data_IF_969682535726
#
_entry.id   IF_969682535726
#
_cell.length_a   1.000
_cell.length_b   1.000
_cell.length_c   1.000
_cell.angle_alpha   90.00
_cell.angle_beta   90.00
_cell.angle_gamma   90.00
#
_symmetry.space_group_name_H-M   'P 1'
#
loop_
_entity.id
_entity.type
_entity.pdbx_description
1 polymer ?
#
# COMPACT_ATOMS: atom_id res chain seq x y z
N UNK A 1 -1.80 -10.62 10.50
CA UNK A 1 -2.50 -10.64 9.54
C UNK A 1 -1.22 -11.01 8.24
N UNK A 2 -2.70 -11.76 7.67
CA UNK A 2 -1.50 -12.58 6.02
C UNK A 2 -1.94 -12.32 4.69
N UNK A 3 -1.35 -11.76 3.78
CA UNK A 3 -1.84 -11.23 2.62
C UNK A 3 -1.14 -12.02 1.77
N UNK A 4 -2.28 -12.17 0.33
CA UNK A 4 -2.00 -12.63 -0.75
C UNK A 4 -1.67 -11.57 -1.92
N UNK A 5 -0.75 -11.63 -2.75
CA UNK A 5 -1.00 -10.76 -3.92
C UNK A 5 -1.08 -11.35 -5.01
N UNK A 6 -1.37 -11.27 -6.86
CA UNK A 6 -1.20 -12.09 -7.52
C UNK A 6 -0.24 -12.13 -8.18
N UNK A 7 0.94 -11.21 -8.04
CA UNK A 7 2.30 -11.26 -8.52
C UNK A 7 3.50 -11.88 -7.60
N UNK A 8 2.91 -12.47 -6.45
CA UNK A 8 3.43 -13.38 -6.05
C UNK A 8 3.16 -14.94 -5.24
N UNK A 9 4.06 -15.69 -5.62
CA UNK A 9 3.67 -17.37 -5.34
C UNK A 9 3.25 -17.73 -3.80
N UNK A 10 3.19 -16.82 -2.76
CA UNK A 10 3.56 -16.73 -1.34
C UNK A 10 2.36 -15.94 -0.27
N UNK A 11 2.37 -16.80 0.53
CA UNK A 11 1.49 -15.99 1.66
C UNK A 11 2.65 -14.93 2.63
N UNK A 12 2.31 -13.64 2.43
CA UNK A 12 3.48 -13.15 3.05
C UNK A 12 2.67 -13.26 5.03
N UNK A 13 3.00 -13.10 5.85
CA UNK A 13 2.85 -13.41 7.26
C UNK A 13 3.00 -12.08 7.75
N UNK A 14 2.60 -11.40 8.57
CA UNK A 14 2.68 -10.00 9.62
C UNK A 14 3.76 -9.50 9.27
N UNK A 15 3.86 -8.72 7.67
CA UNK A 15 5.17 -7.90 7.49
C UNK A 15 5.06 -6.87 8.04
N UNK A 16 6.07 -6.38 7.93
CA UNK A 16 6.48 -4.77 8.73
C UNK A 16 5.87 -4.29 7.24
N UNK A 17 5.24 -3.16 7.19
CA UNK A 17 4.51 -2.32 5.84
C UNK A 17 5.19 -0.79 5.90
N UNK A 18 5.57 -0.84 5.11
CA UNK A 18 6.66 0.72 4.78
C UNK A 18 5.91 1.52 3.74
N UNK A 19 5.73 2.51 3.92
CA UNK A 19 5.13 3.62 2.83
C UNK A 19 6.22 4.34 2.36
N UNK A 20 6.84 4.34 1.16
CA UNK A 20 8.06 5.22 0.58
C UNK A 20 7.05 6.38 0.04
N UNK A 21 7.00 7.50 1.12
CA UNK A 21 6.37 8.47 0.36
C UNK A 21 6.83 9.96 -0.11
N UNK A 22 7.90 9.31 -1.03
CA UNK A 22 8.86 9.80 -1.89
C UNK A 22 8.12 9.63 -3.24
N UNK A 23 7.36 8.17 -3.41
CA UNK A 23 7.03 7.68 -4.30
C UNK A 23 5.64 8.32 -5.32
N UNK A 24 4.84 8.94 -4.08
CA UNK A 24 3.47 9.68 -4.19
C UNK A 24 3.12 9.69 -5.67
N UNK A 25 2.17 9.47 -6.32
CA UNK A 25 1.73 10.04 -7.73
C UNK A 25 0.36 10.18 -7.25
N UNK A 26 -0.31 11.56 -7.39
CA UNK A 26 -1.23 11.95 -6.73
C UNK A 26 -2.03 12.73 -8.30
N UNK A 27 -3.33 11.91 -8.76
CA UNK A 27 -4.08 11.92 -9.84
C UNK A 27 -4.84 13.34 -9.22
N UNK A 28 -4.88 14.14 -9.28
CA UNK A 28 -5.54 15.14 -8.70
C UNK A 28 -7.16 15.36 -8.84
N UNK A 29 -7.49 15.39 -10.21
CA UNK A 29 -8.27 15.43 -11.24
C UNK A 29 -9.47 14.55 -10.42
N UNK A 30 -8.85 13.00 -10.63
CA UNK A 30 -9.50 11.97 -10.52
C UNK A 30 -9.60 11.72 -8.84
N UNK A 31 -9.01 12.56 -8.16
CA UNK A 31 -8.64 12.19 -6.97
C UNK A 31 -8.31 10.80 -6.14
N UNK A 32 -7.16 10.40 -6.78
CA UNK A 32 -6.25 9.28 -6.72
C UNK A 32 -5.24 8.93 -6.75
N UNK A 33 -4.75 8.27 -5.19
CA UNK A 33 -3.34 8.63 -5.07
C UNK A 33 -2.76 7.04 -5.17
N UNK A 34 -1.69 6.91 -5.64
CA UNK A 34 -0.72 6.02 -5.54
C UNK A 34 0.57 5.90 -4.93
N UNK A 35 0.81 4.87 -4.02
CA UNK A 35 2.25 5.26 -3.45
C UNK A 35 3.18 3.61 -3.57
N UNK A 36 4.33 3.78 -3.50
CA UNK A 36 5.09 2.42 -2.97
C UNK A 36 4.99 2.04 -1.77
N UNK A 37 5.06 0.63 -1.74
CA UNK A 37 4.79 -0.30 -0.28
C UNK A 37 5.90 -1.52 -0.34
N UNK A 38 6.52 -1.12 0.59
CA UNK A 38 7.21 -2.11 1.14
C UNK A 38 6.69 -3.46 2.27
N UNK A 39 6.32 -4.18 2.13
CA UNK A 39 6.28 -5.20 2.93
C UNK A 39 7.33 -6.02 3.25
N UNK A 40 8.05 -6.09 4.68
CA UNK A 40 9.21 -6.70 4.76
C UNK A 40 8.94 -7.42 6.34
N UNK A 41 9.61 -9.17 5.75
CA UNK A 41 9.40 -10.09 6.69
C UNK A 41 10.89 -10.80 7.04
N UNK A 42 10.88 -11.64 8.23
CA UNK A 42 12.22 -11.95 8.47
C UNK A 42 13.22 -12.66 7.49
N UNK A 43 12.59 -13.21 6.61
CA UNK A 43 13.45 -13.81 5.11
C UNK A 43 13.38 -13.16 3.79
N UNK A 44 12.13 -12.17 3.16
CA UNK A 44 12.36 -11.44 2.30
C UNK A 44 11.63 -10.14 2.41
N UNK A 45 11.51 -9.47 1.26
CA UNK A 45 10.72 -8.08 0.96
C UNK A 45 10.18 -8.45 -0.39
N UNK A 46 8.88 -7.63 -0.47
CA UNK A 46 7.92 -7.78 -1.34
C UNK A 46 7.35 -6.05 -1.40
N UNK A 47 8.02 -5.50 -2.53
CA UNK A 47 7.71 -3.92 -3.28
C UNK A 47 6.07 -3.89 -4.21
N UNK A 48 5.40 -3.36 -3.75
CA UNK A 48 3.86 -3.45 -4.32
C UNK A 48 3.98 -1.88 -4.44
N UNK A 49 2.64 -1.65 -5.21
CA UNK A 49 2.31 -0.10 -5.36
C UNK A 49 0.69 -0.31 -5.01
N UNK A 50 0.39 0.29 -4.22
CA UNK A 50 -0.53 0.93 -3.61
C UNK A 50 -1.30 1.62 -4.73
N UNK A 51 -2.17 1.56 -5.09
CA UNK A 51 -2.92 2.07 -7.10
C UNK A 51 -4.26 2.29 -6.57
N UNK A 52 -4.50 3.82 -7.24
CA UNK A 52 -5.62 4.01 -7.24
C UNK A 52 -6.70 4.44 -5.95
N UNK A 53 -5.97 4.53 -4.97
CA UNK A 53 -6.64 4.86 -4.02
C UNK A 53 -7.24 6.26 -3.52
N UNK A 54 -8.52 6.35 -3.36
CA UNK A 54 -9.53 7.31 -3.34
C UNK A 54 -9.11 7.99 -2.14
N UNK A 55 -9.52 9.47 -2.32
CA UNK A 55 -9.32 10.96 -1.32
C UNK A 55 -10.25 11.30 -1.99
N UNK A 56 -10.80 12.69 -0.81
CA UNK A 56 -11.83 13.35 -0.86
C UNK A 56 -11.53 14.86 -0.44
N UNK A 57 -11.24 15.75 -1.66
CA UNK A 57 -10.95 16.98 -1.53
C UNK A 57 -9.52 16.99 -1.12
N UNK A 58 -8.48 16.58 -0.57
CA UNK A 58 -7.41 17.00 -0.02
C UNK A 58 -6.90 15.39 0.83
N UNK A 59 -5.09 15.35 0.87
CA UNK A 59 -5.06 14.67 1.73
C UNK A 59 -3.20 14.89 2.03
N UNK A 60 -2.97 14.38 3.61
CA UNK A 60 -1.76 14.89 4.06
C UNK A 60 -0.68 13.40 4.18
N UNK A 61 0.34 13.63 4.26
CA UNK A 61 1.45 12.67 4.91
C UNK A 61 0.69 11.48 5.72
N UNK A 62 -0.05 12.40 6.88
CA UNK A 62 -0.38 11.06 8.06
C UNK A 62 -1.54 10.06 7.60
N UNK A 63 -1.92 10.68 6.75
CA UNK A 63 -3.52 9.94 6.03
C UNK A 63 -2.86 8.96 5.26
N UNK A 64 -1.98 9.33 4.56
CA UNK A 64 -1.42 8.04 3.34
C UNK A 64 -1.52 7.23 4.08
N UNK A 65 -0.31 6.63 5.47
CA UNK A 65 -0.49 5.24 5.90
C UNK A 65 -1.74 4.54 6.45
N UNK A 66 -2.96 5.41 6.60
CA UNK A 66 -4.24 4.37 6.40
C UNK A 66 -4.70 4.50 5.72
N UNK A 67 -4.23 4.71 4.33
CA UNK A 67 -4.96 4.64 3.15
C UNK A 67 -4.59 3.04 2.44
N UNK A 68 -3.18 2.94 2.78
CA UNK A 68 -2.42 2.20 2.60
C UNK A 68 -2.63 0.90 3.62
N UNK A 69 -3.22 0.72 4.56
CA UNK A 69 -3.43 -0.02 4.92
C UNK A 69 -5.19 -0.55 4.56
N UNK A 70 -5.99 0.43 4.46
CA UNK A 70 -7.30 0.08 3.69
C UNK A 70 -7.10 -0.49 2.40
N UNK A 71 -6.28 0.08 1.76
CA UNK A 71 -5.70 -0.71 0.36
C UNK A 71 -5.35 -2.09 0.35
N UNK A 72 -4.47 -2.47 1.69
CA UNK A 72 -4.18 -3.68 1.87
C UNK A 72 -4.98 -4.85 2.07
N UNK A 73 -6.41 -4.60 2.63
CA UNK A 73 -7.17 -5.33 3.32
C UNK A 73 -7.57 -5.85 1.93
N UNK A 74 -7.76 -5.45 1.11
CA UNK A 74 -8.22 -6.21 -0.70
C UNK A 74 -7.64 -7.56 -0.83
N UNK A 75 -6.72 -7.77 -0.06
CA UNK A 75 -5.76 -9.09 0.11
C UNK A 75 -5.38 -9.82 0.85
N UNK A 76 -6.09 -9.33 2.25
CA UNK A 76 -5.91 -9.94 3.32
C UNK A 76 -6.45 -11.44 2.95
N UNK A 77 -6.07 -12.30 3.82
CA UNK A 77 -6.85 -13.84 4.13
C UNK A 77 -7.16 -13.50 5.33
#
# INVERSE_FOLDING_TARGET
MTYTFPQFNVEIENPKISVNLNTIQDKAIDQLLSVDVLLTTDTAKFGVNATDMPYINTWDDSEVEGMVLNWLKQFEI
#
